data_IF_352362828920
#
_entry.id   IF_352362828920
#
_cell.length_a   1.000
_cell.length_b   1.000
_cell.length_c   1.000
_cell.angle_alpha   90.00
_cell.angle_beta   90.00
_cell.angle_gamma   90.00
#
_symmetry.space_group_name_H-M   'P 1'
#
loop_
_entity.id
_entity.type
_entity.pdbx_description
1 polymer ?
#
# COMPACT_ATOMS: atom_id res chain seq x y z
N UNK A 1 14.63 11.73 4.46
CA UNK A 1 13.55 11.80 3.33
C UNK A 1 12.41 12.41 3.67
N UNK A 2 11.87 13.92 3.37
CA UNK A 2 10.44 13.86 3.25
C UNK A 2 9.73 13.19 2.02
N UNK A 3 8.93 12.59 2.23
CA UNK A 3 8.40 11.56 1.23
C UNK A 3 7.40 12.42 0.03
N UNK A 4 7.40 12.85 -0.82
CA UNK A 4 6.15 14.25 -1.23
C UNK A 4 4.86 13.06 -1.87
N UNK A 5 5.18 11.76 -2.36
CA UNK A 5 3.97 11.16 -2.35
C UNK A 5 4.36 9.57 -2.82
N UNK A 6 3.49 8.45 -2.43
CA UNK A 6 3.84 7.35 -2.69
C UNK A 6 3.83 6.28 -3.83
N UNK A 7 4.40 5.25 -4.55
CA UNK A 7 4.47 4.45 -5.46
C UNK A 7 3.27 4.10 -5.51
N UNK A 8 2.79 3.62 -4.15
CA UNK A 8 2.23 2.72 -4.60
C UNK A 8 0.83 2.25 -3.34
N UNK A 9 0.13 1.52 -3.70
CA UNK A 9 -1.26 1.37 -2.80
C UNK A 9 -1.46 0.05 -3.07
N UNK A 10 -1.26 -0.89 -1.49
CA UNK A 10 -0.94 -2.19 -1.74
C UNK A 10 -2.18 -2.81 -1.16
N UNK A 11 -3.10 -3.72 -1.78
CA UNK A 11 -4.07 -3.72 -1.19
C UNK A 11 -3.64 -5.49 -0.77
N UNK A 12 -2.88 -6.13 -1.20
CA UNK A 12 -1.83 -7.04 -0.92
C UNK A 12 -0.19 -7.23 -0.50
N UNK A 13 -0.28 -7.92 0.41
CA UNK A 13 1.49 -7.59 0.72
C UNK A 13 2.03 -9.18 0.78
N UNK A 14 3.18 -8.70 0.70
CA UNK A 14 4.05 -10.30 0.07
C UNK A 14 5.50 -10.21 0.59
N UNK A 15 6.51 -10.49 1.21
CA UNK A 15 7.82 -10.42 1.25
C UNK A 15 8.21 -10.52 -0.30
N UNK A 16 7.70 -11.40 -1.32
CA UNK A 16 8.32 -11.55 -2.30
C UNK A 16 8.23 -10.24 -3.15
N UNK A 17 7.64 -9.04 -2.47
CA UNK A 17 7.55 -7.69 -3.41
C UNK A 17 9.25 -6.87 -3.04
N UNK A 18 10.05 -7.02 -1.92
CA UNK A 18 11.39 -6.36 -1.63
C UNK A 18 12.43 -7.01 -2.74
N UNK A 19 13.40 -6.07 -3.21
CA UNK A 19 14.24 -6.68 -3.43
C UNK A 19 15.07 -7.27 -2.55
N UNK A 20 16.41 -7.86 -2.92
CA UNK A 20 17.51 -8.38 -2.13
C UNK A 20 18.14 -6.78 -1.20
N UNK A 21 18.85 -7.32 -0.31
CA UNK A 21 19.21 -6.32 0.81
C UNK A 21 18.61 -5.03 1.22
N UNK A 22 17.08 -5.14 1.07
CA UNK A 22 16.54 -3.96 2.19
C UNK A 22 16.20 -4.36 3.18
N UNK A 23 15.49 -3.00 3.71
CA UNK A 23 14.95 -2.84 4.46
C UNK A 23 13.63 -2.04 4.88
N UNK A 24 12.88 -2.83 5.50
CA UNK A 24 10.81 -1.81 5.18
C UNK A 24 10.33 -1.78 6.51
N UNK A 25 10.64 -0.05 6.66
CA UNK A 25 10.07 0.55 7.97
C UNK A 25 8.58 0.65 7.80
N UNK A 26 7.67 0.25 8.79
CA UNK A 26 6.01 0.46 8.85
C UNK A 26 5.72 1.30 9.84
N UNK A 27 4.94 2.38 9.08
CA UNK A 27 4.47 3.37 9.88
C UNK A 27 2.56 3.33 9.89
N UNK A 28 1.86 3.21 10.96
CA UNK A 28 0.35 3.37 10.84
C UNK A 28 0.38 4.93 10.60
N UNK A 29 -0.53 5.00 10.06
CA UNK A 29 -1.38 6.30 9.65
C UNK A 29 -2.87 6.46 9.57
N UNK A 30 -3.52 7.64 9.41
CA UNK A 30 -4.88 7.79 9.59
C UNK A 30 -4.90 7.77 8.13
N UNK A 31 -6.12 7.89 7.89
CA UNK A 31 -6.70 7.70 5.84
C UNK A 31 -6.65 8.76 5.46
N UNK A 32 -6.81 10.13 6.30
CA UNK A 32 -6.56 10.97 6.15
C UNK A 32 -4.90 11.97 5.74
N UNK A 33 -4.27 11.38 6.40
CA UNK A 33 -2.36 11.30 6.21
C UNK A 33 -2.33 10.71 5.17
N UNK A 34 -3.14 9.20 4.53
CA UNK A 34 -2.71 8.80 3.29
C UNK A 34 -2.45 8.73 2.38
N UNK A 35 -4.26 9.86 2.63
CA UNK A 35 -4.61 10.73 1.08
C UNK A 35 -3.82 11.71 0.95
N UNK A 36 -2.86 12.29 1.69
CA UNK A 36 -1.87 13.04 1.25
C UNK A 36 -1.07 12.88 0.67
N UNK A 37 -0.43 11.52 0.46
CA UNK A 37 0.43 11.17 0.27
C UNK A 37 -0.02 10.68 -1.55
N UNK A 38 -1.10 10.46 -1.94
CA UNK A 38 -1.50 9.37 -2.93
C UNK A 38 -1.24 11.03 -4.17
N UNK A 39 -0.84 10.79 -5.50
CA UNK A 39 -0.38 11.53 -6.43
C UNK A 39 -1.25 10.96 -7.83
N UNK A 40 -1.33 11.37 -8.75
CA UNK A 40 -1.92 10.87 -10.22
C UNK A 40 -0.73 10.08 -10.90
N UNK A 41 0.40 9.18 -10.00
CA UNK A 41 1.71 8.65 -10.30
C UNK A 41 1.40 7.63 -9.79
N UNK A 42 0.85 7.24 -8.34
CA UNK A 42 0.07 6.88 -7.57
C UNK A 42 -0.07 5.28 -8.09
N UNK A 43 0.35 4.08 -7.78
CA UNK A 43 -0.68 2.63 -9.37
C UNK A 43 -1.05 2.08 -7.75
N UNK A 44 -2.18 1.56 -8.00
CA UNK A 44 -3.07 0.19 -7.11
C UNK A 44 -2.08 -0.97 -7.61
N UNK A 45 -1.89 -1.85 -6.32
CA UNK A 45 -0.85 -3.13 -6.80
C UNK A 45 -2.43 -3.68 -5.93
N UNK A 46 -3.08 -4.67 -6.90
CA UNK A 46 -4.19 -5.82 -6.79
C UNK A 46 -4.01 -7.29 -7.31
N UNK A 47 -4.53 -7.87 -6.69
CA UNK A 47 -4.64 -9.26 -7.47
C UNK A 47 -6.06 -9.80 -7.43
N UNK A 48 -6.97 -9.16 -7.03
CA UNK A 48 -8.61 -9.27 -7.14
C UNK A 48 -9.13 -8.25 -7.53
N UNK A 49 -10.04 -7.92 -7.97
CA UNK A 49 -11.04 -7.18 -8.65
C UNK A 49 -11.61 -6.41 -7.21
N UNK A 50 -11.93 -6.88 -6.25
CA UNK A 50 -12.55 -6.79 -5.12
C UNK A 50 -12.01 -5.51 -4.75
N UNK A 51 -10.59 -6.20 -4.06
CA UNK A 51 -9.48 -5.49 -3.46
C UNK A 51 -8.96 -4.09 -4.44
N UNK A 52 -8.92 -4.53 -5.88
CA UNK A 52 -8.72 -2.79 -6.70
C UNK A 52 -9.72 -2.00 -5.88
N UNK A 53 -11.14 -2.36 -6.36
CA UNK A 53 -12.25 -1.78 -5.66
C UNK A 53 -12.26 -0.76 -4.35
N UNK A 54 -11.67 -2.27 -3.39
CA UNK A 54 -11.33 -1.46 -1.90
C UNK A 54 -10.55 0.05 -2.03
N UNK A 55 -9.11 0.14 -2.88
CA UNK A 55 -8.42 0.87 -2.69
C UNK A 55 -9.05 2.12 -3.56
N UNK A 56 -9.55 1.96 -4.90
CA UNK A 56 -10.82 3.02 -5.60
C UNK A 56 -11.63 3.43 -4.26
N UNK A 57 -12.28 3.10 -3.31
CA UNK A 57 -12.87 3.38 -2.30
C UNK A 57 -12.68 4.41 -1.41
N UNK A 58 -11.46 3.89 -1.02
CA UNK A 58 -10.24 4.49 -0.31
C UNK A 58 -9.50 5.77 -0.49
N UNK A 59 -9.62 5.68 -2.05
CA UNK A 59 -8.57 6.47 -2.92
C UNK A 59 -9.25 7.00 -4.61
N UNK A 60 -10.58 7.24 -4.61
CA UNK A 60 -11.10 7.78 -5.48
C UNK A 60 -10.16 8.23 -6.98
N UNK A 61 -9.03 8.86 -6.55
CA UNK A 61 -8.07 9.41 -7.69
C UNK A 61 -7.17 8.57 -8.32
N UNK A 62 -7.45 7.36 -7.79
CA UNK A 62 -6.76 6.26 -8.34
C UNK A 62 -7.13 5.49 -9.53
N UNK A 63 -6.06 5.85 -11.04
CA UNK A 63 -6.50 5.07 -11.92
C UNK A 63 -6.12 4.09 -12.47
N UNK A 64 -4.99 3.58 -11.97
CA UNK A 64 -3.64 2.70 -12.69
C UNK A 64 -3.42 1.63 -11.82
N UNK A 65 -4.07 0.26 -12.06
CA UNK A 65 -3.70 -0.81 -11.37
C UNK A 65 -2.20 -1.23 -12.03
N UNK A 66 -1.31 -2.34 -11.17
CA UNK A 66 -0.64 -3.21 -11.62
C UNK A 66 -0.63 -4.36 -10.87
N UNK A 67 0.10 -5.35 -11.34
CA UNK A 67 -0.23 -6.56 -11.14
C UNK A 67 0.76 -7.35 -10.54
N UNK A 68 1.94 -6.52 -10.58
CA UNK A 68 3.57 -6.78 -10.05
C UNK A 68 4.22 -5.65 -9.57
N UNK A 69 4.72 -5.83 -8.41
CA UNK A 69 6.17 -4.42 -7.96
C UNK A 69 7.21 -5.30 -7.72
N UNK A 70 8.01 -4.76 -8.15
CA UNK A 70 9.37 -4.68 -7.54
C UNK A 70 9.93 -3.54 -6.48
N UNK A 71 9.32 -3.39 -4.92
CA UNK A 71 10.28 -2.82 -4.16
C UNK A 71 11.53 -2.11 -3.66
N UNK A 72 12.12 -1.29 -4.34
CA UNK A 72 14.01 -0.49 -4.58
C UNK A 72 14.21 -0.02 -2.98
N UNK A 73 15.32 0.21 -2.62
CA UNK A 73 15.61 1.09 -1.65
C UNK A 73 15.12 2.81 -2.41
N UNK A 74 14.53 3.55 -1.59
CA UNK A 74 13.68 4.95 -1.90
C UNK A 74 12.24 4.71 -2.14
N UNK A 75 11.85 3.31 -2.54
CA UNK A 75 10.10 3.19 -2.83
C UNK A 75 9.49 3.39 -1.51
N UNK A 76 8.25 3.43 -1.89
CA UNK A 76 7.46 4.16 -0.73
C UNK A 76 6.00 3.63 -1.61
N UNK A 77 5.39 3.13 -0.25
CA UNK A 77 3.77 2.34 -0.67
C UNK A 77 2.64 2.42 0.71
N UNK A 78 1.63 2.75 0.23
CA UNK A 78 0.97 2.77 1.16
C UNK A 78 0.05 0.90 1.57
N UNK A 79 -0.08 0.67 2.59
CA UNK A 79 -0.49 -0.30 2.40
C UNK A 79 -1.85 -0.34 2.89
N UNK A 80 -2.71 -0.91 2.29
CA UNK A 80 -4.27 -1.04 3.05
C UNK A 80 -4.72 -2.28 3.41
N UNK A 81 -4.27 -2.79 4.81
CA UNK A 81 -4.78 -3.99 5.60
C UNK A 81 -6.08 -3.98 5.68
N UNK A 82 -6.99 -4.92 4.65
CA UNK A 82 -8.39 -5.24 5.24
C UNK A 82 -8.40 -6.29 6.39
N UNK A 83 -9.71 -5.92 7.28
CA UNK A 83 -9.81 -6.81 8.31
C UNK A 83 -11.59 -6.80 8.42
N UNK A 84 -12.21 -8.47 8.51
CA UNK A 84 -13.43 -8.12 8.65
C UNK A 84 -13.75 -9.78 7.99
N UNK A 85 -15.83 -9.88 7.38
CA UNK A 85 -15.82 -10.68 6.11
C UNK A 85 -15.42 -10.53 5.09
N UNK A 86 -15.25 -11.38 3.82
CA UNK A 86 -14.85 -11.24 2.73
C UNK A 86 -15.63 -10.01 2.24
N UNK A 87 -14.86 -9.55 0.84
CA UNK A 87 -15.06 -8.54 0.33
C UNK A 87 -16.08 -9.02 -0.75
N UNK A 88 -17.01 -8.24 -1.47
CA UNK A 88 -18.17 -8.19 -2.34
C UNK A 88 -17.46 -7.44 -3.58
N UNK A 89 -17.28 -7.86 -4.89
CA UNK A 89 -16.87 -7.15 -6.27
C UNK A 89 -16.79 -5.87 -5.81
N UNK A 90 -17.86 -5.14 -5.59
CA UNK A 90 -17.71 -3.60 -5.42
C UNK A 90 -17.13 -3.26 -4.34
N UNK A 91 -16.07 -4.00 -3.86
CA UNK A 91 -15.31 -3.13 -2.74
C UNK A 91 -15.85 -2.13 -1.60
N UNK A 92 -17.40 -2.67 -1.42
CA UNK A 92 -17.51 -2.20 -0.20
C UNK A 92 -17.03 -2.97 0.82
N UNK A 93 -16.93 -2.26 1.93
CA UNK A 93 -16.40 -2.68 3.53
C UNK A 93 -18.01 -3.54 4.20
N UNK A 94 -17.83 -4.60 4.12
CA UNK A 94 -19.31 -4.87 5.13
C UNK A 94 -19.27 -4.50 6.34
N UNK A 95 -20.20 -5.01 6.78
CA UNK A 95 -20.37 -4.52 8.24
C UNK A 95 -19.43 -5.41 9.51
N UNK A 96 -19.15 -4.74 9.71
CA UNK A 96 -17.89 -5.53 11.60
C UNK A 96 -16.60 -5.64 10.47
N UNK A 97 -16.30 -5.04 9.20
CA UNK A 97 -15.09 -5.02 8.54
C UNK A 97 -14.39 -3.32 8.83
N UNK A 98 -13.17 -3.43 8.69
CA UNK A 98 -12.34 -2.26 9.05
C UNK A 98 -10.81 -2.37 7.75
N UNK A 99 -10.71 -0.99 7.39
CA UNK A 99 -8.78 -1.00 6.85
C UNK A 99 -8.50 0.10 7.51
N UNK A 100 -7.03 -0.62 7.83
CA UNK A 100 -5.88 0.19 8.27
C UNK A 100 -5.12 0.21 7.16
N UNK A 101 -4.33 1.82 7.17
CA UNK A 101 -3.44 2.13 6.39
C UNK A 101 -2.18 2.46 7.11
N UNK A 102 -1.32 1.81 6.42
CA UNK A 102 0.40 1.68 6.96
C UNK A 102 0.99 2.60 5.61
N UNK A 103 2.22 3.23 5.96
CA UNK A 103 3.14 3.51 5.21
C UNK A 103 4.61 2.74 5.06
N UNK A 104 4.82 2.13 3.76
CA UNK A 104 5.72 1.20 3.77
C UNK A 104 6.56 1.99 3.51
N UNK A 105 8.16 2.33 4.04
CA UNK A 105 9.14 2.71 3.51
C UNK A 105 10.32 1.74 3.24
N UNK A 106 10.69 1.79 2.11
CA UNK A 106 12.14 0.80 1.76
C UNK A 106 13.80 1.40 1.88
N UNK A 107 14.27 1.02 2.35
CA UNK A 107 15.89 1.60 2.26
C UNK A 107 16.51 0.24 1.76
N UNK A 108 18.37 1.13 1.88
CA UNK A 108 19.02 -0.19 1.88
C UNK A 108 19.13 -0.57 3.01
N UNK A 109 19.59 -2.39 3.15
CA UNK A 109 20.05 -2.71 4.45
C UNK A 109 21.16 -2.29 4.96
N UNK A 110 21.37 -1.65 6.14
CA UNK A 110 22.41 -1.27 7.08
C UNK A 110 22.47 -2.44 8.22
N UNK A 111 23.48 -2.98 7.93
CA UNK A 111 24.15 -4.39 8.83
C UNK A 111 24.21 -3.95 10.23
N UNK A 112 24.05 -4.29 11.26
CA UNK A 112 24.05 -3.47 12.69
C UNK A 112 25.62 -3.50 12.47
N UNK A 113 26.43 -2.75 12.82
CA UNK A 113 27.91 -2.96 13.31
C UNK A 113 27.47 -3.33 15.11
N UNK A 114 27.96 -4.39 15.42
CA UNK A 114 28.09 -4.93 16.71
C UNK A 114 29.21 -4.23 17.68
#
# INVERSE_FOLDING_TARGET
MKIGSVDFVLTAFSPLMFGEGVTAHWKALSLDAARALIDEETKILSRRVCHEQLARAQFPELEKTVSRVELQPGSAALHLLYSGPPLGTDGRIPEGGFVRTYLLEVEEYQEAVA
#
